data_IF_285383387759
#
_entry.id   IF_285383387759
#
_cell.length_a   1.000
_cell.length_b   1.000
_cell.length_c   1.000
_cell.angle_alpha   90.00
_cell.angle_beta   90.00
_cell.angle_gamma   90.00
#
_symmetry.space_group_name_H-M   'P 1'
#
loop_
_entity.id
_entity.type
_entity.pdbx_description
1 polymer ?
#
# COMPACT_ATOMS: atom_id res chain seq x y z
N UNK A 1 -1.87 -6.26 12.43
CA UNK A 1 -1.63 -5.21 12.76
C UNK A 1 -2.94 -5.45 14.44
N UNK A 2 -2.16 -4.90 15.53
CA UNK A 2 -2.42 -5.31 16.80
C UNK A 2 -3.98 -4.46 16.66
N UNK A 3 -4.19 -3.55 16.28
CA UNK A 3 -5.47 -2.79 16.41
C UNK A 3 -5.79 -1.82 15.06
N UNK A 4 -7.33 -1.56 14.66
CA UNK A 4 -8.07 -0.82 13.65
C UNK A 4 -7.17 0.66 13.41
N UNK A 5 -6.59 0.88 14.59
CA UNK A 5 -6.23 2.15 14.47
C UNK A 5 -4.87 2.46 13.52
N UNK A 6 -3.77 1.31 14.04
CA UNK A 6 -2.62 1.14 13.58
C UNK A 6 -2.76 0.50 11.91
N UNK A 7 -3.66 -0.26 11.54
CA UNK A 7 -4.23 -0.46 10.44
C UNK A 7 -4.58 1.05 9.58
N UNK A 8 -5.08 2.06 10.05
CA UNK A 8 -5.27 3.02 9.40
C UNK A 8 -4.69 3.84 9.21
N UNK A 9 -3.40 4.05 10.17
CA UNK A 9 -2.24 4.61 10.17
C UNK A 9 -1.59 4.31 8.36
N UNK A 10 -1.12 2.94 8.35
CA UNK A 10 -0.66 2.20 7.75
C UNK A 10 -1.40 2.67 6.41
N UNK A 11 -2.21 2.77 5.84
CA UNK A 11 -3.14 3.31 5.06
C UNK A 11 -3.03 4.14 4.42
N UNK A 12 -3.03 5.73 5.61
CA UNK A 12 -2.71 6.96 5.27
C UNK A 12 -1.32 7.24 4.89
N UNK A 13 -0.26 6.25 5.33
CA UNK A 13 1.09 6.11 4.62
C UNK A 13 0.95 5.80 3.34
N UNK A 14 0.20 4.85 2.94
CA UNK A 14 0.58 4.20 1.78
C UNK A 14 -0.09 5.23 1.05
N UNK A 15 -1.33 5.89 0.80
CA UNK A 15 -2.48 7.01 0.35
C UNK A 15 -1.26 8.41 0.08
N UNK A 16 -0.39 8.33 1.04
CA UNK A 16 0.53 9.26 1.00
C UNK A 16 1.44 9.35 -0.14
N UNK A 17 1.86 8.12 -0.12
CA UNK A 17 2.86 7.39 -1.15
C UNK A 17 2.54 7.76 -2.39
N UNK A 18 1.17 6.80 -2.34
CA UNK A 18 0.55 6.82 -3.87
C UNK A 18 0.58 8.45 -4.30
N UNK A 19 -0.23 9.30 -3.84
CA UNK A 19 -0.64 10.49 -4.41
C UNK A 19 0.70 10.94 -4.64
N UNK A 20 2.02 10.84 -4.47
CA UNK A 20 3.51 11.45 -4.20
C UNK A 20 4.16 10.73 -5.38
N UNK A 21 3.89 9.34 -6.02
CA UNK A 21 4.50 8.58 -6.96
C UNK A 21 3.00 8.76 -8.16
N UNK A 22 1.89 9.45 -7.94
CA UNK A 22 0.98 9.45 -9.35
C UNK A 22 0.71 8.17 -9.50
N UNK A 23 0.28 7.22 -8.56
CA UNK A 23 0.26 5.89 -8.94
C UNK A 23 -0.80 5.31 -7.82
N UNK A 24 -1.73 4.67 -7.61
CA UNK A 24 -2.97 4.84 -7.02
C UNK A 24 -3.10 2.90 -7.13
N UNK A 25 -2.98 2.64 -5.68
CA UNK A 25 -3.27 1.44 -5.39
C UNK A 25 -4.53 1.13 -4.74
N UNK A 26 -5.26 -0.17 -5.22
CA UNK A 26 -6.30 -0.57 -4.45
C UNK A 26 -6.26 -0.88 -2.95
N UNK A 27 -6.52 -0.59 -1.89
CA UNK A 27 -6.51 -0.29 -0.45
C UNK A 27 -7.90 -0.54 0.08
N UNK A 28 -7.91 -2.41 0.84
CA UNK A 28 -9.13 -2.56 1.76
C UNK A 28 -8.31 -2.76 3.15
N UNK A 29 -9.21 -1.82 3.94
CA UNK A 29 -8.86 -1.36 5.16
C UNK A 29 -10.14 -2.37 6.59
N UNK A 30 -9.41 -3.55 7.18
CA UNK A 30 -10.04 -4.40 7.89
C UNK A 30 -9.42 -4.00 9.45
N UNK A 31 -10.12 -4.38 10.61
CA UNK A 31 -9.54 -4.90 11.53
C UNK A 31 -8.66 -5.54 11.62
N UNK A 32 -7.35 -5.18 12.00
CA UNK A 32 -5.98 -5.76 12.19
C UNK A 32 -5.44 -6.25 10.58
N UNK A 33 -5.78 -5.79 9.55
CA UNK A 33 -5.33 -6.27 8.22
C UNK A 33 -5.82 -5.11 7.17
N UNK A 34 -4.60 -4.64 6.43
CA UNK A 34 -4.41 -4.27 4.77
C UNK A 34 -4.10 -4.81 3.74
N UNK A 35 -4.85 -4.75 3.12
CA UNK A 35 -4.74 -5.43 1.93
C UNK A 35 -4.76 -4.56 0.71
N UNK A 36 -3.30 -4.05 0.37
CA UNK A 36 -2.92 -3.48 -0.76
C UNK A 36 -2.60 -4.08 -2.33
N UNK A 37 -3.17 -3.23 -3.46
CA UNK A 37 -2.49 -4.33 -4.45
C UNK A 37 -2.64 -3.21 -5.16
N UNK A 38 -1.45 -2.89 -6.21
CA UNK A 38 -0.57 -2.45 -6.52
C UNK A 38 -0.58 -2.88 -7.89
N UNK A 39 -1.56 -2.29 -9.49
CA UNK A 39 -1.63 -2.67 -10.54
C UNK A 39 -1.77 -1.38 -11.78
N UNK A 40 -1.72 -1.60 -13.11
CA UNK A 40 -1.94 -0.29 -13.78
C UNK A 40 -3.37 -1.22 -13.92
N UNK A 41 -4.21 0.55 -14.36
CA UNK A 41 -6.00 -0.17 -15.08
C UNK A 41 -5.74 -0.45 -16.27
N UNK A 42 -4.45 0.18 -17.19
CA UNK A 42 -4.56 -0.23 -19.04
C UNK A 42 -4.16 -0.89 -18.95
N UNK A 43 -3.46 -1.87 -18.09
CA UNK A 43 -2.25 -2.93 -18.51
C UNK A 43 -2.65 -4.31 -18.10
N UNK A 44 -3.14 -5.78 -18.69
CA UNK A 44 -3.36 -6.98 -17.42
C UNK A 44 -1.65 -7.09 -16.68
N UNK A 45 -0.65 -6.80 -17.38
CA UNK A 45 0.54 -7.66 -16.60
C UNK A 45 0.60 -6.61 -15.82
N UNK A 46 1.48 -6.95 -14.75
CA UNK A 46 2.24 -5.92 -13.37
C UNK A 46 3.05 -5.29 -14.23
N UNK A 47 2.55 -3.76 -13.92
CA UNK A 47 3.44 -2.70 -14.26
C UNK A 47 4.81 -2.46 -13.55
N UNK A 48 5.90 -2.13 -13.81
CA UNK A 48 6.79 -1.95 -13.05
C UNK A 48 6.84 -0.98 -12.13
N UNK A 49 5.97 -0.23 -12.18
CA UNK A 49 5.69 0.76 -10.84
C UNK A 49 5.17 0.00 -9.87
N UNK A 50 4.23 -0.89 -10.04
CA UNK A 50 3.81 -1.94 -9.24
C UNK A 50 4.48 -2.27 -8.38
N UNK A 51 5.62 -3.15 -9.57
CA UNK A 51 6.46 -3.86 -8.58
C UNK A 51 7.48 -3.36 -7.24
N UNK A 52 8.05 -1.76 -7.67
CA UNK A 52 8.46 -0.95 -6.98
C UNK A 52 7.81 -0.54 -5.65
N UNK A 53 6.66 0.00 -5.80
CA UNK A 53 5.78 0.60 -5.14
C UNK A 53 5.25 -0.81 -4.27
N UNK A 54 5.02 -2.06 -4.74
CA UNK A 54 4.89 -3.15 -3.94
C UNK A 54 6.35 -3.08 -2.44
N UNK A 55 7.52 -2.76 -2.99
CA UNK A 55 8.70 -3.20 -2.43
C UNK A 55 8.60 -2.12 -1.23
N UNK A 56 8.07 -0.84 -1.61
CA UNK A 56 8.23 0.20 -0.38
C UNK A 56 6.97 0.33 0.40
N UNK A 57 6.22 -0.63 0.04
CA UNK A 57 5.12 -0.76 1.06
C UNK A 57 5.56 -1.50 1.90
N UNK A 58 6.39 -2.89 1.51
CA UNK A 58 6.57 -3.63 2.24
C UNK A 58 7.92 -3.23 3.37
N UNK A 59 8.81 -2.34 2.84
CA UNK A 59 9.79 -1.51 3.77
C UNK A 59 9.33 -0.47 4.44
N UNK A 60 8.21 0.23 4.32
CA UNK A 60 7.62 1.09 5.04
C UNK A 60 6.58 0.09 6.03
N UNK A 61 6.32 -1.31 6.01
CA UNK A 61 5.40 -2.01 7.18
C UNK A 61 6.31 -1.82 7.92
N UNK A 62 7.49 -3.11 7.92
CA UNK A 62 8.88 -3.54 8.66
C UNK A 62 9.57 -2.25 9.04
N UNK A 63 9.57 -0.75 9.12
CA UNK A 63 10.82 -0.24 9.17
C UNK A 63 9.38 0.75 10.03
N UNK A 64 8.54 1.16 10.04
CA UNK A 64 7.51 1.53 11.00
C UNK A 64 6.00 0.84 11.75
N UNK A 65 5.69 -0.20 11.58
CA UNK A 65 4.42 -0.82 11.87
C UNK A 65 4.85 -2.34 12.32
N UNK A 66 5.67 -2.81 12.46
CA UNK A 66 6.12 -4.37 12.78
C UNK A 66 6.90 -4.41 14.22
#
# INVERSE_FOLDING_TARGET
FNNFFNAQKFTNVIGDLAEKEGHHPSILLEYGKVTISWWSHKIKSLHVNDFILSTKTEQIYKSQFQ
#
